data_IF_836295013133
#
_entry.id   IF_836295013133
#
_cell.length_a   1.000
_cell.length_b   1.000
_cell.length_c   1.000
_cell.angle_alpha   90.00
_cell.angle_beta   90.00
_cell.angle_gamma   90.00
#
_symmetry.space_group_name_H-M   'P 1'
#
loop_
_entity.id
_entity.type
_entity.pdbx_description
1 polymer ?
#
# COMPACT_ATOMS: atom_id res chain seq x y z
N UNK A 1 -15.06 33.17 32.97
CA UNK A 1 -15.07 33.51 31.55
C UNK A 1 -15.94 32.01 31.46
N UNK A 2 -16.81 31.86 31.12
CA UNK A 2 -17.76 30.12 30.84
C UNK A 2 -16.52 29.58 29.86
N UNK A 3 -16.38 27.94 29.84
CA UNK A 3 -15.37 27.76 29.19
C UNK A 3 -16.38 27.21 28.06
N UNK A 4 -17.56 27.31 27.92
CA UNK A 4 -18.49 27.03 26.39
C UNK A 4 -18.09 28.53 25.02
N UNK A 5 -17.95 29.62 26.38
CA UNK A 5 -17.46 30.41 25.20
C UNK A 5 -16.25 30.99 24.79
N UNK A 6 -15.25 30.37 25.31
CA UNK A 6 -13.59 29.88 24.89
C UNK A 6 -14.15 28.97 23.98
N UNK A 7 -14.90 27.85 23.86
CA UNK A 7 -15.10 27.17 22.54
C UNK A 7 -14.94 27.49 21.40
N UNK A 8 -16.74 28.50 21.47
CA UNK A 8 -17.46 28.98 20.49
C UNK A 8 -16.53 30.15 19.77
N UNK A 9 -15.84 30.97 20.32
CA UNK A 9 -14.89 32.18 19.43
C UNK A 9 -13.85 30.94 19.45
N UNK A 10 -13.13 30.01 19.53
CA UNK A 10 -12.06 28.98 18.41
C UNK A 10 -13.27 28.82 17.99
N UNK A 11 -13.82 28.34 17.56
CA UNK A 11 -14.77 27.70 16.69
C UNK A 11 -15.21 29.17 15.25
N UNK A 12 -15.32 30.13 16.30
CA UNK A 12 -16.00 30.86 15.01
C UNK A 12 -14.98 31.70 14.47
N UNK A 13 -13.75 31.33 14.59
CA UNK A 13 -12.03 32.12 14.76
C UNK A 13 -12.06 31.00 13.36
N UNK A 14 -12.17 29.82 13.41
CA UNK A 14 -11.46 29.10 12.55
C UNK A 14 -12.91 29.08 11.29
N UNK A 15 -13.77 29.40 11.49
CA UNK A 15 -15.08 29.99 10.09
C UNK A 15 -14.87 31.06 9.56
N UNK A 16 -13.96 31.80 10.19
CA UNK A 16 -13.99 32.76 9.03
C UNK A 16 -12.39 32.89 9.04
N UNK A 17 -11.58 32.19 9.24
CA UNK A 17 -10.11 31.90 8.97
C UNK A 17 -9.95 32.06 7.89
N UNK A 18 -8.84 32.27 7.11
CA UNK A 18 -8.64 31.86 5.24
C UNK A 18 -8.15 30.48 5.41
N UNK A 19 -8.56 29.60 4.05
CA UNK A 19 -8.76 28.49 3.98
C UNK A 19 -7.58 28.67 3.45
N UNK A 20 -6.30 27.58 4.17
CA UNK A 20 -5.12 27.32 3.44
C UNK A 20 -4.39 26.43 2.72
N UNK A 21 -6.57 25.64 2.56
CA UNK A 21 -6.11 24.33 1.87
C UNK A 21 -7.29 24.22 1.17
N UNK A 22 -7.15 23.70 0.12
CA UNK A 22 -8.47 23.38 -1.22
C UNK A 22 -8.99 21.58 -0.74
N UNK A 23 -7.91 20.82 -0.34
CA UNK A 23 -8.22 19.56 0.25
C UNK A 23 -7.00 18.85 0.97
N UNK A 24 -7.22 18.96 2.46
CA UNK A 24 -6.31 18.12 3.19
C UNK A 24 -5.87 16.75 3.33
N UNK A 25 -7.16 16.03 2.70
CA UNK A 25 -6.98 14.23 2.61
C UNK A 25 -5.95 14.05 1.94
N UNK A 26 -5.66 14.95 0.47
CA UNK A 26 -5.21 14.81 -0.24
C UNK A 26 -2.83 14.30 0.18
N UNK A 27 -3.01 14.98 1.60
CA UNK A 27 -1.85 14.95 2.15
C UNK A 27 -2.05 13.35 3.04
N UNK A 28 -2.68 12.91 3.20
CA UNK A 28 -2.82 11.89 4.30
C UNK A 28 -1.87 10.63 3.77
N UNK A 29 -1.95 9.51 4.43
CA UNK A 29 -0.34 8.35 3.64
C UNK A 29 -1.85 7.44 3.68
N UNK A 30 -3.04 7.30 3.26
CA UNK A 30 -3.74 6.53 2.73
C UNK A 30 -4.36 7.12 1.29
N UNK A 31 -4.02 7.93 1.01
CA UNK A 31 -4.27 8.94 -0.14
C UNK A 31 -3.32 8.44 -1.28
N UNK A 32 -3.88 7.59 -2.55
CA UNK A 32 -3.65 6.64 -3.65
C UNK A 32 -3.23 8.20 -4.31
N UNK A 33 -2.27 8.55 -4.90
CA UNK A 33 -2.14 9.58 -6.41
C UNK A 33 -2.45 8.85 -7.60
N UNK A 34 -3.00 9.71 -8.69
CA UNK A 34 -2.27 9.51 -9.92
C UNK A 34 -1.18 9.06 -10.68
N UNK A 35 -0.37 9.73 -9.78
CA UNK A 35 1.24 10.01 -10.29
C UNK A 35 2.11 9.55 -9.14
N UNK A 36 3.16 9.05 -9.50
CA UNK A 36 3.84 8.73 -8.35
C UNK A 36 5.46 8.88 -8.91
N UNK A 37 5.80 10.22 -9.04
CA UNK A 37 7.16 10.91 -9.55
C UNK A 37 8.40 9.80 -8.52
N UNK A 38 9.18 9.71 -9.75
CA UNK A 38 10.52 8.73 -9.36
C UNK A 38 10.16 7.29 -8.55
N UNK A 39 9.28 6.15 -9.30
CA UNK A 39 8.86 5.33 -8.90
C UNK A 39 8.04 4.42 -10.60
N UNK A 40 8.91 5.30 -11.71
CA UNK A 40 8.66 4.82 -12.79
C UNK A 40 9.24 3.48 -13.17
N UNK A 41 10.44 3.32 -13.14
CA UNK A 41 10.91 2.14 -12.99
C UNK A 41 10.56 1.05 -12.34
N UNK A 42 10.25 1.08 -10.74
CA UNK A 42 9.21 0.27 -10.17
C UNK A 42 7.84 0.03 -10.40
N UNK A 43 7.28 0.61 -10.99
CA UNK A 43 5.78 0.74 -11.77
C UNK A 43 6.13 0.26 -13.21
N UNK A 44 6.88 0.10 -13.85
CA UNK A 44 7.34 -0.29 -15.14
C UNK A 44 7.77 -1.99 -14.96
N UNK A 45 8.21 -2.50 -13.96
CA UNK A 45 9.08 -3.55 -13.72
C UNK A 45 7.62 -4.30 -13.27
N UNK A 46 6.76 -3.88 -12.14
CA UNK A 46 6.00 -4.76 -11.88
C UNK A 46 4.94 -5.00 -12.76
N UNK A 47 4.73 -3.96 -14.01
CA UNK A 47 3.68 -3.99 -14.66
C UNK A 47 4.15 -5.59 -15.64
N UNK A 48 5.99 -4.91 -15.99
CA UNK A 48 5.85 -6.20 -16.96
C UNK A 48 5.87 -7.56 -16.69
N UNK A 49 5.87 -7.68 -15.18
CA UNK A 49 6.26 -9.05 -14.46
C UNK A 49 4.56 -9.03 -14.40
N UNK A 50 3.26 -8.60 -13.99
CA UNK A 50 1.89 -8.83 -13.75
C UNK A 50 0.99 -8.76 -15.21
N UNK A 51 2.04 -8.09 -16.32
CA UNK A 51 0.79 -8.49 -17.45
C UNK A 51 0.92 -9.76 -18.34
N UNK A 52 1.37 -10.48 -18.11
CA UNK A 52 0.90 -11.70 -18.76
C UNK A 52 -0.43 -12.43 -18.32
N UNK A 53 -1.02 -12.06 -17.43
CA UNK A 53 -2.28 -12.14 -16.49
C UNK A 53 -3.42 -12.03 -17.62
N UNK A 54 -3.08 -10.68 -18.40
CA UNK A 54 -4.16 -10.55 -19.27
C UNK A 54 -4.14 -11.15 -20.53
N UNK A 55 -3.88 -12.30 -20.57
CA UNK A 55 -3.23 -13.37 -21.50
C UNK A 55 -3.93 -14.94 -20.67
N UNK A 56 -4.29 -14.75 -19.91
CA UNK A 56 -4.65 -15.72 -19.29
C UNK A 56 -3.59 -16.96 -18.60
N UNK A 57 -2.21 -16.36 -18.67
CA UNK A 57 -0.84 -16.93 -18.14
C UNK A 57 -0.98 -16.51 -16.64
N UNK A 58 -0.22 -17.21 -16.06
CA UNK A 58 0.26 -16.93 -14.38
C UNK A 58 1.15 -16.12 -14.31
N UNK A 59 1.30 -14.68 -13.24
CA UNK A 59 2.44 -13.83 -14.12
C UNK A 59 3.42 -15.04 -12.79
N UNK A 60 5.00 -14.52 -12.70
CA UNK A 60 6.19 -14.90 -11.43
C UNK A 60 5.46 -14.49 -10.26
N UNK A 61 5.76 -15.10 -9.20
CA UNK A 61 5.48 -14.63 -7.44
C UNK A 61 6.62 -13.37 -7.21
N UNK A 62 6.11 -12.07 -6.62
CA UNK A 62 6.92 -11.09 -6.92
C UNK A 62 7.53 -10.66 -5.16
N UNK A 63 8.40 -9.87 -4.92
CA UNK A 63 9.02 -9.78 -3.39
C UNK A 63 9.48 -8.19 -3.79
N UNK A 64 8.61 -7.27 -2.98
CA UNK A 64 8.79 -6.17 -2.59
C UNK A 64 8.96 -5.31 -1.45
N UNK A 65 10.64 -5.00 -1.31
CA UNK A 65 10.83 -4.83 0.05
C UNK A 65 11.74 -3.30 -0.09
N UNK A 66 11.62 -2.64 0.85
CA UNK A 66 12.43 -1.16 1.34
C UNK A 66 11.94 -1.02 2.08
N UNK A 67 12.46 0.25 2.86
CA UNK A 67 11.96 0.80 4.07
C UNK A 67 10.81 1.29 4.13
N UNK A 68 10.15 1.72 5.34
CA UNK A 68 8.36 2.28 5.40
C UNK A 68 8.73 3.66 4.58
N UNK A 69 7.84 4.05 4.08
CA UNK A 69 7.35 5.56 3.04
C UNK A 69 8.14 5.61 1.75
N UNK A 70 8.44 4.46 1.29
CA UNK A 70 9.50 4.40 0.32
C UNK A 70 8.22 4.54 -1.00
N UNK A 71 7.00 3.83 -0.93
CA UNK A 71 6.45 4.00 -2.12
C UNK A 71 5.39 3.07 -2.23
N UNK A 72 6.40 1.25 -1.57
CA UNK A 72 5.81 -0.16 -2.28
C UNK A 72 4.35 0.00 -2.18
N UNK A 73 3.58 -0.13 -1.16
CA UNK A 73 2.32 -0.10 -1.42
C UNK A 73 1.08 0.48 -2.17
N UNK A 74 1.82 1.68 -2.67
CA UNK A 74 1.05 3.14 -3.68
C UNK A 74 1.11 2.64 -4.90
N UNK A 75 2.68 2.39 -5.29
CA UNK A 75 3.22 1.82 -6.68
C UNK A 75 1.97 0.30 -7.04
N UNK A 76 2.14 -0.73 -5.74
CA UNK A 76 1.65 -1.84 -6.09
C UNK A 76 0.28 -1.59 -6.25
N UNK A 77 -0.56 -1.02 -5.37
CA UNK A 77 -2.20 -0.42 -5.67
C UNK A 77 -2.56 0.04 -6.84
N UNK A 78 -1.42 1.16 -7.15
CA UNK A 78 -1.48 1.52 -8.55
C UNK A 78 -1.50 0.82 -9.80
N UNK A 79 -0.54 -0.30 -9.89
CA UNK A 79 -0.12 -1.22 -10.53
C UNK A 79 -1.48 -2.26 -11.12
N UNK A 80 -1.79 -2.65 -9.89
CA UNK A 80 -3.26 -3.72 -9.61
C UNK A 80 -4.21 -2.89 -10.04
N UNK A 81 -4.43 -1.69 -9.52
CA UNK A 81 -5.82 -0.70 -10.02
C UNK A 81 -5.70 -1.20 -11.64
N UNK A 82 -4.56 -0.52 -12.36
CA UNK A 82 -4.92 -0.18 -13.66
C UNK A 82 -4.86 -1.69 -14.48
N UNK A 83 -3.90 -2.57 -14.12
CA UNK A 83 -4.31 -4.04 -14.22
C UNK A 83 -5.90 -4.79 -14.18
N UNK A 84 -6.55 -4.22 -13.19
CA UNK A 84 -7.62 -4.84 -12.97
C UNK A 84 -8.99 -3.82 -13.71
N UNK A 85 -8.60 -2.90 -13.96
CA UNK A 85 -9.59 -2.33 -15.03
C UNK A 85 -9.17 -2.75 -16.35
N UNK A 86 -7.80 -2.92 -17.07
CA UNK A 86 -7.39 -3.17 -18.43
C UNK A 86 -7.64 -4.70 -18.01
N UNK A 87 -7.52 -5.71 -17.50
CA UNK A 87 -8.15 -7.18 -17.48
C UNK A 87 -9.65 -6.98 -17.29
N UNK A 88 -10.65 -6.11 -17.15
CA UNK A 88 -12.41 -5.96 -17.37
C UNK A 88 -12.42 -5.52 -18.49
N UNK A 89 -11.89 -4.83 -19.43
CA UNK A 89 -12.15 -4.49 -20.34
C UNK A 89 -11.58 -5.41 -21.35
N UNK A 90 -10.86 -6.60 -21.53
CA UNK A 90 -10.31 -7.18 -21.60
C UNK A 90 -11.10 -9.16 -22.12
N UNK A 91 -12.29 -8.98 -20.51
CA UNK A 91 -12.59 -10.08 -20.53
C UNK A 91 -11.83 -11.00 -20.10
N UNK A 92 -10.44 -10.80 -19.05
CA UNK A 92 -9.84 -11.39 -18.85
C UNK A 92 -9.92 -12.21 -16.96
N UNK A 93 -10.12 -13.02 -16.85
CA UNK A 93 -10.33 -13.99 -15.59
C UNK A 93 -9.10 -13.92 -14.60
N UNK A 94 -9.34 -12.42 -14.50
CA UNK A 94 -7.99 -12.19 -13.21
C UNK A 94 -8.54 -11.53 -11.91
N UNK A 95 -8.74 -12.08 -10.71
CA UNK A 95 -9.01 -11.19 -9.81
C UNK A 95 -7.86 -11.28 -8.74
N UNK A 96 -8.29 -9.87 -7.87
CA UNK A 96 -7.06 -8.71 -7.01
C UNK A 96 -7.32 -8.98 -5.92
N UNK A 97 -6.37 -9.66 -4.68
CA UNK A 97 -7.32 -9.74 -3.50
C UNK A 97 -5.61 -8.92 -2.64
N UNK A 98 -6.03 -8.16 -1.97
CA UNK A 98 -5.26 -7.39 -0.89
C UNK A 98 -5.29 -7.46 0.40
N UNK A 99 -4.19 -7.99 1.18
CA UNK A 99 -4.10 -8.11 2.93
C UNK A 99 -3.17 -7.09 3.37
N UNK A 100 -3.49 -6.83 4.12
CA UNK A 100 -2.50 -6.13 5.05
C UNK A 100 -2.68 -7.16 6.36
N UNK A 101 -0.96 -7.86 6.22
CA UNK A 101 -0.99 -9.14 7.55
C UNK A 101 -0.59 -8.40 8.77
N UNK A 102 -0.36 -7.33 8.60
CA UNK A 102 -0.19 -6.74 10.18
C UNK A 102 -1.31 -6.84 10.96
N UNK A 103 -2.73 -6.12 10.04
CA UNK A 103 -3.89 -5.90 10.31
C UNK A 103 -4.40 -7.09 10.77
N UNK A 104 -4.44 -8.17 9.59
CA UNK A 104 -4.95 -9.46 10.01
C UNK A 104 -4.49 -10.13 10.69
N UNK A 105 -3.33 -10.44 11.19
CA UNK A 105 -2.63 -10.67 12.43
C UNK A 105 -2.80 -11.69 12.66
N UNK A 106 -3.45 -12.45 11.88
CA UNK A 106 -3.39 -14.54 12.16
C UNK A 106 -3.53 -15.06 10.86
N UNK A 107 -3.25 -16.26 10.00
CA UNK A 107 -2.95 -17.15 9.46
C UNK A 107 -4.55 -17.20 9.20
N UNK A 108 -5.67 -17.29 9.70
CA UNK A 108 -6.63 -17.48 9.93
C UNK A 108 -7.27 -16.39 9.34
N UNK A 109 -7.42 -15.07 9.60
CA UNK A 109 -7.32 -14.26 9.01
C UNK A 109 -7.22 -13.68 7.49
N UNK A 110 -5.55 -13.66 7.50
CA UNK A 110 -5.46 -13.96 5.94
C UNK A 110 -5.86 -14.36 4.56
N UNK A 111 -6.18 -16.39 4.97
CA UNK A 111 -6.99 -17.18 4.49
C UNK A 111 -8.30 -16.83 4.20
N UNK A 112 -9.29 -16.14 5.31
CA UNK A 112 -10.48 -15.86 5.39
C UNK A 112 -10.64 -14.73 4.69
N UNK A 113 -9.76 -13.70 4.64
CA UNK A 113 -10.00 -12.51 3.67
C UNK A 113 -9.61 -13.27 2.00
N UNK A 114 -8.89 -14.23 1.90
CA UNK A 114 -8.65 -14.76 0.52
C UNK A 114 -10.16 -15.30 0.08
N UNK A 115 -10.78 -15.93 0.96
CA UNK A 115 -11.79 -16.80 0.56
C UNK A 115 -12.58 -15.96 0.24
N UNK A 116 -13.22 -14.79 1.37
CA UNK A 116 -14.24 -14.03 0.93
C UNK A 116 -13.59 -12.90 0.01
N UNK A 117 -12.70 -12.69 -0.87
CA UNK A 117 -12.41 -12.18 -2.01
C UNK A 117 -13.12 -13.70 -3.39
N UNK A 118 -13.23 -14.57 -3.13
CA UNK A 118 -13.30 -15.72 -3.52
C UNK A 118 -14.96 -16.12 -3.71
N UNK A 119 -15.81 -14.93 -2.73
CA UNK A 119 -16.71 -15.28 -2.48
C UNK A 119 -17.43 -16.79 -1.24
N UNK A 120 -16.15 -17.12 -0.72
CA UNK A 120 -16.35 -18.81 0.05
C UNK A 120 -16.73 -18.04 1.46
N UNK A 121 -17.84 -18.60 1.79
CA UNK A 121 -18.01 -18.18 2.98
C UNK A 121 -17.52 -19.08 4.00
N UNK A 122 -16.38 -18.42 5.16
CA UNK A 122 -15.87 -18.57 5.98
C UNK A 122 -16.15 -18.54 7.47
N UNK A 123 -16.67 -19.08 8.32
CA UNK A 123 -16.88 -18.60 9.94
C UNK A 123 -16.01 -17.52 10.41
N UNK A 124 -16.02 -16.88 11.58
CA UNK A 124 -15.09 -15.93 12.09
C UNK A 124 -14.56 -16.61 12.64
N UNK A 125 -14.83 -17.54 13.40
CA UNK A 125 -14.23 -18.68 14.29
C UNK A 125 -14.29 -20.04 14.54
N UNK A 126 -13.69 -20.60 14.86
CA UNK A 126 -14.11 -22.77 14.96
C UNK A 126 -13.72 -23.41 14.05
N UNK A 127 -12.96 -23.03 12.74
CA UNK A 127 -12.75 -24.06 11.70
C UNK A 127 -10.73 -23.87 12.14
N UNK A 128 -10.14 -24.98 11.77
CA UNK A 128 -9.08 -25.02 11.62
C UNK A 128 -8.16 -24.45 10.59
N UNK A 129 -6.54 -23.91 10.50
CA UNK A 129 -6.15 -23.22 9.33
C UNK A 129 -6.34 -24.17 8.38
N UNK A 130 -6.12 -25.55 8.13
CA UNK A 130 -6.05 -26.31 7.30
C UNK A 130 -7.07 -26.08 6.57
N UNK A 131 -8.20 -26.64 6.97
CA UNK A 131 -9.88 -26.51 6.26
C UNK A 131 -10.00 -24.89 6.11
N UNK A 132 -9.94 -23.93 6.87
CA UNK A 132 -9.81 -22.55 5.73
C UNK A 132 -9.21 -22.88 4.00
N UNK A 133 -7.68 -23.37 4.22
CA UNK A 133 -6.84 -23.11 3.44
C UNK A 133 -8.00 -24.21 2.05
N UNK A 134 -7.90 -25.35 2.63
CA UNK A 134 -8.78 -26.31 1.45
C UNK A 134 -9.94 -25.36 1.00
N UNK A 135 -10.66 -24.78 1.55
CA UNK A 135 -11.92 -24.22 1.01
C UNK A 135 -11.37 -22.83 0.61
N UNK A 136 -10.14 -21.95 0.53
CA UNK A 136 -9.75 -21.41 -0.48
C UNK A 136 -8.89 -22.25 -1.83
N UNK A 137 -9.05 -23.40 -1.55
CA UNK A 137 -8.42 -23.74 -2.70
C UNK A 137 -9.63 -24.40 -3.35
N UNK A 138 -10.53 -24.89 -2.97
CA UNK A 138 -11.60 -25.13 -4.07
C UNK A 138 -12.46 -24.10 -4.33
N UNK A 139 -12.28 -23.18 -3.66
CA UNK A 139 -13.32 -21.85 -4.23
C UNK A 139 -12.12 -21.24 -5.59
N UNK A 140 -11.19 -21.26 -5.43
CA UNK A 140 -10.24 -20.63 -6.55
C UNK A 140 -10.27 -21.76 -8.33
N UNK A 141 -10.02 -23.59 -7.79
CA UNK A 141 -10.62 -24.09 -8.64
C UNK A 141 -11.83 -23.98 -9.26
N UNK A 142 -12.88 -23.36 -8.34
CA UNK A 142 -14.26 -23.66 -9.07
C UNK A 142 -14.36 -22.39 -9.96
N UNK A 143 -13.51 -21.24 -9.68
CA UNK A 143 -13.74 -20.04 -10.24
C UNK A 143 -12.87 -20.09 -11.64
N UNK A 144 -11.62 -20.69 -11.57
CA UNK A 144 -11.32 -20.81 -12.68
C UNK A 144 -10.61 -19.72 -13.51
N UNK A 145 -10.04 -19.22 -11.95
CA UNK A 145 -9.69 -16.89 -12.86
C UNK A 145 -7.66 -17.67 -11.92
N UNK A 146 -7.21 -16.31 -12.85
CA UNK A 146 -5.69 -16.15 -12.25
C UNK A 146 -6.19 -15.12 -10.95
N UNK A 147 -5.68 -15.36 -9.46
CA UNK A 147 -5.90 -14.85 -8.68
C UNK A 147 -4.62 -14.06 -8.01
N UNK A 148 -4.12 -13.10 -8.36
CA UNK A 148 -3.29 -12.37 -7.39
C UNK A 148 -3.27 -11.91 -6.10
N UNK A 149 -2.68 -12.60 -5.26
CA UNK A 149 -2.53 -11.88 -3.76
C UNK A 149 -1.60 -11.09 -3.20
N UNK A 150 -1.89 -10.02 -3.38
CA UNK A 150 -1.47 -8.98 -2.39
C UNK A 150 -1.28 -9.02 -0.62
N UNK A 151 0.01 -9.48 -0.38
CA UNK A 151 0.40 -9.54 0.30
C UNK A 151 1.47 -8.14 1.90
N UNK A 152 0.52 -7.59 2.02
CA UNK A 152 1.09 -6.35 2.42
C UNK A 152 1.68 -6.05 4.30
N UNK A 153 2.60 -5.99 4.11
CA UNK A 153 3.75 -5.75 6.07
C UNK A 153 3.97 -7.38 6.22
N UNK A 154 4.40 -8.62 5.09
CA UNK A 154 3.94 -9.88 5.14
C UNK A 154 5.26 -10.13 6.62
N UNK A 155 6.38 -9.34 6.61
CA UNK A 155 7.28 -9.51 7.84
C UNK A 155 6.78 -9.46 9.02
N UNK A 156 5.76 -8.65 9.47
CA UNK A 156 4.33 -8.95 10.80
C UNK A 156 3.89 -9.91 10.91
N UNK A 157 3.75 -10.88 10.18
CA UNK A 157 2.66 -11.82 10.23
C UNK A 157 4.18 -13.05 10.69
N UNK A 158 5.16 -13.77 9.67
CA UNK A 158 6.12 -14.43 9.39
C UNK A 158 7.18 -14.53 10.86
N UNK A 159 7.39 -13.20 11.68
CA UNK A 159 7.49 -12.55 13.22
C UNK A 159 7.12 -13.56 13.95
N UNK A 160 5.72 -13.59 13.99
CA UNK A 160 4.96 -13.85 14.81
C UNK A 160 4.49 -15.56 14.81
N UNK A 161 4.23 -15.74 13.37
CA UNK A 161 4.12 -17.08 13.04
C UNK A 161 4.42 -18.24 12.41
N UNK A 162 5.43 -17.72 12.04
CA UNK A 162 6.45 -18.20 11.44
C UNK A 162 5.46 -17.73 9.63
N UNK A 163 6.37 -19.04 8.78
CA UNK A 163 6.05 -19.25 7.25
C UNK A 163 5.53 -20.05 6.64
N UNK A 164 4.63 -20.84 7.30
CA UNK A 164 3.81 -22.13 6.87
C UNK A 164 2.73 -21.60 6.07
N UNK A 165 2.11 -20.27 6.34
CA UNK A 165 1.47 -19.96 5.08
C UNK A 165 1.60 -19.62 4.04
N UNK A 166 3.11 -18.93 3.97
CA UNK A 166 3.55 -18.70 2.60
C UNK A 166 3.95 -20.13 1.69
N UNK A 167 4.81 -20.98 2.78
CA UNK A 167 5.18 -22.28 2.03
C UNK A 167 3.75 -22.88 1.37
N UNK A 168 2.56 -23.24 2.57
CA UNK A 168 1.18 -23.35 1.10
C UNK A 168 1.33 -23.04 0.43
N UNK A 169 0.75 -21.69 -0.09
CA UNK A 169 0.50 -20.64 -0.57
C UNK A 169 1.68 -20.44 -2.11
N UNK A 170 2.68 -20.64 -1.35
CA UNK A 170 3.86 -21.01 -2.94
C UNK A 170 3.78 -21.92 -3.73
N UNK A 171 3.04 -22.93 -2.92
CA UNK A 171 2.92 -24.70 -3.57
C UNK A 171 1.84 -24.89 -4.09
N UNK A 172 0.49 -24.06 -3.64
CA UNK A 172 -0.84 -24.24 -4.03
C UNK A 172 -1.24 -24.76 -5.17
N UNK A 173 -0.27 -23.96 -6.41
CA UNK A 173 -0.37 -24.20 -7.62
C UNK A 173 0.38 -25.88 -8.02
N UNK A 174 0.90 -26.93 -7.52
CA UNK A 174 0.58 -27.82 -7.77
C UNK A 174 -0.23 -28.73 -7.48
N UNK A 175 -1.16 -28.35 -6.90
CA UNK A 175 -2.64 -28.68 -6.39
C UNK A 175 -4.06 -28.77 -6.92
N UNK A 176 -3.49 -27.11 -7.99
CA UNK A 176 -4.84 -26.71 -8.21
C UNK A 176 -5.34 -27.53 -9.89
N UNK A 177 -6.07 -27.55 -10.41
CA UNK A 177 -6.60 -28.13 -11.63
C UNK A 177 -6.68 -26.91 -13.03
N UNK A 178 -7.68 -25.96 -12.40
CA UNK A 178 -8.05 -24.47 -13.32
C UNK A 178 -7.73 -23.55 -12.74
N UNK A 179 -7.68 -23.15 -11.25
CA UNK A 179 -7.22 -22.18 -10.81
C UNK A 179 -5.75 -21.68 -11.17
N UNK A 180 -5.44 -20.03 -10.42
CA UNK A 180 -3.73 -20.53 -10.48
C UNK A 180 -3.81 -18.96 -9.50
N UNK A 181 -2.83 -18.87 -8.46
CA UNK A 181 -2.15 -17.62 -7.96
C UNK A 181 -0.89 -17.26 -8.47
N UNK A 182 -0.83 -16.31 -8.12
CA UNK A 182 0.60 -15.79 -7.73
C UNK A 182 0.72 -14.50 -7.08
N UNK A 183 1.96 -14.32 -6.29
CA UNK A 183 2.28 -13.50 -4.59
C UNK A 183 2.43 -12.41 -5.38
N UNK A 184 1.99 -11.34 -4.76
CA UNK A 184 2.67 -10.16 -4.00
C UNK A 184 3.59 -9.73 -2.73
N UNK A 185 4.62 -10.09 -2.73
CA UNK A 185 4.86 -10.29 -1.18
C UNK A 185 5.56 -8.55 -0.93
N UNK A 186 5.13 -8.18 -0.15
CA UNK A 186 5.58 -7.02 0.19
C UNK A 186 5.89 -7.05 2.28
N UNK A 187 7.64 -6.64 1.96
CA UNK A 187 8.03 -6.10 3.48
C UNK A 187 8.91 -4.66 3.57
N UNK A 188 9.32 -4.48 4.47
CA UNK A 188 9.33 -2.94 5.31
C UNK A 188 11.00 -3.41 6.20
N UNK A 189 10.93 -4.75 5.98
CA UNK A 189 12.15 -5.43 6.61
C UNK A 189 13.24 -5.90 5.20
N UNK A 190 14.20 -5.19 5.06
CA UNK A 190 15.44 -6.20 4.09
C UNK A 190 15.80 -6.75 4.43
N UNK A 191 16.21 -7.84 5.71
CA UNK A 191 16.35 -8.83 5.87
C UNK A 191 15.03 -10.10 6.45
N UNK A 192 14.42 -9.91 5.85
CA UNK A 192 13.04 -10.37 5.89
C UNK A 192 13.45 -11.98 5.41
N UNK A 193 13.80 -12.26 4.48
CA UNK A 193 14.60 -13.84 3.63
C UNK A 193 14.96 -14.08 4.54
N UNK A 194 16.08 -13.97 5.52
CA UNK A 194 16.47 -14.77 6.05
C UNK A 194 15.68 -15.29 7.40
N UNK A 195 14.16 -14.64 7.68
CA UNK A 195 13.59 -15.54 8.23
C UNK A 195 12.90 -16.82 7.68
N UNK A 196 12.85 -16.79 6.33
CA UNK A 196 12.27 -17.58 5.46
C UNK A 196 12.87 -18.72 5.50
N UNK A 197 12.35 -20.14 5.47
CA UNK A 197 12.92 -21.04 4.55
C UNK A 197 13.22 -21.39 3.48
N UNK A 198 14.46 -21.71 2.52
CA UNK A 198 14.80 -21.93 1.65
C UNK A 198 14.06 -21.86 0.34
N UNK A 199 13.19 -22.92 0.79
CA UNK A 199 12.08 -23.46 -0.27
C UNK A 199 11.11 -22.24 -0.48
N UNK A 200 10.82 -21.82 0.28
CA UNK A 200 9.77 -20.48 0.63
C UNK A 200 10.11 -19.17 0.02
N UNK A 201 11.52 -18.94 0.18
CA UNK A 201 12.70 -17.93 -0.03
C UNK A 201 12.32 -18.19 -2.00
N UNK A 202 12.92 -19.24 -2.13
CA UNK A 202 12.90 -19.39 -3.58
C UNK A 202 12.04 -19.45 -4.24
N UNK A 203 10.86 -20.14 -3.78
CA UNK A 203 9.65 -19.73 -4.54
C UNK A 203 8.75 -18.22 -4.36
N UNK A 204 8.93 -17.73 -3.27
CA UNK A 204 8.45 -16.07 -3.41
C UNK A 204 9.44 -14.93 -4.33
N UNK A 205 10.35 -15.09 -4.10
CA UNK A 205 11.33 -14.39 -4.75
C UNK A 205 11.85 -14.93 -5.94
N UNK A 206 11.07 -15.39 -7.12
CA UNK A 206 10.81 -15.20 -8.50
C UNK A 206 11.43 -13.97 -9.24
N UNK A 207 10.89 -12.99 -8.56
CA UNK A 207 11.02 -11.73 -9.21
C UNK A 207 11.21 -10.81 -7.56
N UNK A 208 12.44 -9.51 -8.03
CA UNK A 208 12.58 -8.65 -6.81
C UNK A 208 12.52 -7.32 -6.96
N UNK A 209 11.60 -6.41 -6.10
CA UNK A 209 11.74 -5.06 -6.65
C UNK A 209 11.93 -4.62 -5.27
N UNK A 210 13.26 -3.39 -5.40
CA UNK A 210 13.88 -2.99 -4.17
C UNK A 210 12.96 -1.50 -4.46
N UNK A 211 13.01 -1.26 -3.41
CA UNK A 211 12.08 0.59 -3.20
C UNK A 211 13.47 1.26 -2.01
N UNK A 212 13.48 1.62 -3.06
CA UNK A 212 15.18 2.47 -2.38
C UNK A 212 14.46 4.01 -1.47
N UNK A 213 15.03 4.48 -0.25
CA UNK A 213 14.51 5.53 0.32
C UNK A 213 14.58 6.83 -0.61
N UNK A 214 13.64 8.18 -0.61
CA UNK A 214 13.74 8.98 -1.55
C UNK A 214 14.71 9.85 -0.62
N UNK A 215 15.84 10.53 -1.44
CA UNK A 215 16.19 11.72 -1.75
C UNK A 215 15.25 12.95 -1.63
N UNK A 216 16.10 14.25 -0.65
CA UNK A 216 15.13 15.45 -0.24
C UNK A 216 14.76 16.01 -1.96
N UNK A 217 15.56 15.88 -3.26
CA UNK A 217 14.69 16.20 -4.38
C UNK A 217 13.95 15.65 -5.00
N UNK A 218 13.86 14.21 -4.94
CA UNK A 218 12.85 13.73 -5.13
C UNK A 218 11.78 14.25 -4.05
N UNK A 219 11.78 14.26 -2.47
CA UNK A 219 10.59 14.12 -1.66
C UNK A 219 10.32 15.92 -1.79
N UNK A 220 10.89 16.62 -2.37
CA UNK A 220 10.32 18.40 -2.67
C UNK A 220 9.46 17.94 -4.32
N UNK A 221 9.83 17.07 -5.02
CA UNK A 221 8.96 17.06 -6.34
C UNK A 221 7.72 16.44 -6.08
N UNK A 222 7.41 15.24 -4.92
CA UNK A 222 6.14 14.62 -4.11
C UNK A 222 5.17 15.30 -3.38
N UNK A 223 6.40 16.53 -2.94
CA UNK A 223 5.48 17.53 -2.14
C UNK A 223 5.05 18.45 -3.04
N UNK A 224 5.58 19.06 -3.95
CA UNK A 224 5.25 20.11 -5.13
C UNK A 224 4.03 19.66 -5.63
N UNK A 225 3.98 18.23 -6.08
CA UNK A 225 2.77 17.51 -7.11
C UNK A 225 1.62 17.87 -6.08
N UNK A 226 1.85 16.77 -4.85
CA UNK A 226 0.94 17.40 -3.93
C UNK A 226 0.28 18.49 -3.60
N UNK A 227 0.81 19.27 -3.34
CA UNK A 227 0.47 20.98 -2.40
C UNK A 227 -0.45 21.48 -3.88
N UNK A 228 -0.21 21.11 -5.16
CA UNK A 228 -1.03 21.79 -6.19
C UNK A 228 -2.73 21.35 -6.26
N UNK A 229 -2.70 20.16 -5.07
CA UNK A 229 -4.26 19.80 -5.21
C UNK A 229 -4.71 20.17 -3.87
N UNK A 230 -3.85 20.04 -2.40
CA UNK A 230 -3.76 20.09 -1.14
C UNK A 230 -4.18 21.70 -1.12
N UNK A 231 -3.29 22.81 -1.39
CA UNK A 231 -3.31 24.14 -0.62
C UNK A 231 -4.10 25.13 -1.47
N UNK A 232 -4.52 26.49 -1.18
CA UNK A 232 -4.63 27.33 -2.05
C UNK A 232 -3.66 27.91 -2.98
N UNK A 233 -4.25 28.77 -3.71
CA UNK A 233 -3.15 29.36 -4.59
C UNK A 233 -2.12 30.31 -3.36
N UNK A 234 -0.87 30.67 -3.58
CA UNK A 234 0.04 31.72 -2.83
C UNK A 234 0.00 30.92 -1.27
N UNK A 235 -0.85 29.74 -0.81
CA UNK A 235 -0.87 29.78 0.40
C UNK A 235 0.07 28.92 1.13
N UNK A 236 1.17 28.36 0.07
CA UNK A 236 2.20 28.02 0.50
C UNK A 236 3.64 28.05 -0.11
N UNK A 237 4.84 28.36 0.72
CA UNK A 237 6.02 28.87 0.48
C UNK A 237 7.06 27.62 -0.57
N UNK A 238 7.71 28.03 -1.35
CA UNK A 238 8.62 27.02 -1.30
C UNK A 238 9.80 26.86 -0.39
N UNK A 239 10.16 27.56 0.29
CA UNK A 239 10.99 27.60 1.78
C UNK A 239 10.66 26.48 2.55
N UNK A 240 9.20 26.02 2.48
CA UNK A 240 8.00 25.52 3.53
C UNK A 240 8.26 23.88 3.09
N UNK A 241 8.08 24.20 1.49
CA UNK A 241 8.61 22.70 0.81
C UNK A 241 9.70 21.78 1.22
N UNK A 242 10.72 22.90 0.39
CA UNK A 242 11.87 22.45 0.84
C UNK A 242 12.77 21.98 2.06
N UNK A 243 11.98 22.47 3.09
CA UNK A 243 12.36 22.19 4.70
C UNK A 243 12.16 20.85 5.05
N UNK A 244 10.44 20.89 4.54
CA UNK A 244 9.44 19.45 4.64
C UNK A 244 10.18 18.05 4.74
N UNK A 245 10.61 18.09 2.61
CA UNK A 245 12.06 17.51 1.90
C UNK A 245 13.06 17.24 2.85
N UNK A 246 13.69 18.46 2.98
CA UNK A 246 14.94 18.16 3.52
C UNK A 246 14.90 17.15 4.92
N UNK A 247 14.17 18.09 5.96
CA UNK A 247 13.88 17.09 7.23
C UNK A 247 13.73 15.69 6.90
N UNK A 248 12.76 15.01 5.88
CA UNK A 248 12.52 14.12 5.81
C UNK A 248 13.26 13.04 5.28
N UNK A 249 14.44 13.85 4.36
CA UNK A 249 15.45 13.08 3.86
C UNK A 249 16.39 12.76 4.74
N UNK A 250 16.66 13.93 5.75
CA UNK A 250 17.61 13.21 7.27
C UNK A 250 17.50 12.11 7.97
N UNK A 251 15.70 12.22 8.20
CA UNK A 251 15.91 11.08 9.04
C UNK A 251 15.58 9.85 8.44
N UNK A 252 14.94 9.61 7.33
CA UNK A 252 14.88 8.56 6.78
C UNK A 252 14.41 8.39 4.94
N UNK A 253 14.20 9.31 3.93
CA UNK A 253 13.74 9.28 3.14
C UNK A 253 12.59 8.92 2.81
N UNK A 254 10.96 9.26 4.16
CA UNK A 254 10.28 8.63 4.17
C UNK A 254 9.35 9.88 3.58
N UNK A 255 8.05 9.67 2.57
CA UNK A 255 7.59 10.35 1.68
C UNK A 255 6.04 10.66 3.09
N UNK A 256 5.69 9.73 3.55
CA UNK A 256 4.57 9.85 4.37
C UNK A 256 5.22 10.83 5.52
N UNK A 257 6.48 10.75 5.96
CA UNK A 257 7.03 11.46 7.11
C UNK A 257 6.87 12.92 6.60
N UNK A 258 7.42 13.21 4.91
CA UNK A 258 7.26 14.71 4.23
C UNK A 258 6.03 15.40 4.32
N UNK A 259 4.99 14.06 3.83
CA UNK A 259 3.86 14.81 3.97
C UNK A 259 3.09 15.21 4.88
N UNK A 260 3.16 14.65 5.74
CA UNK A 260 2.60 14.93 7.70
C UNK A 260 3.30 15.92 7.77
N UNK A 261 4.77 16.15 7.84
CA UNK A 261 5.30 17.47 7.91
C UNK A 261 4.33 18.73 7.46
N UNK A 262 4.68 18.96 6.33
CA UNK A 262 3.75 19.46 5.00
C UNK A 262 2.10 20.07 5.94
N UNK A 263 1.34 19.09 6.09
CA UNK A 263 -0.07 19.10 6.67
C UNK A 263 -0.07 19.66 7.93
N UNK A 264 1.08 19.51 8.74
CA UNK A 264 0.95 19.93 10.06
C UNK A 264 1.23 21.40 10.19
N UNK A 265 2.39 21.66 9.10
CA UNK A 265 2.62 22.65 8.92
C UNK A 265 1.70 23.69 8.72
N UNK A 266 0.58 23.20 7.62
CA UNK A 266 -0.49 24.10 7.09
C UNK A 266 -1.54 24.42 8.35
N UNK A 267 -1.87 23.29 9.11
CA UNK A 267 -2.97 23.12 10.16
C UNK A 267 -2.54 24.16 10.96
N UNK A 268 -1.27 24.18 11.68
CA UNK A 268 -0.65 25.27 12.42
C UNK A 268 -0.85 26.80 11.77
N UNK A 269 -0.15 26.69 10.31
CA UNK A 269 -0.74 28.57 10.34
C UNK A 269 -2.33 28.17 9.96
N UNK A 270 -2.95 27.77 9.91
CA UNK A 270 -4.42 28.08 9.84
C UNK A 270 -4.75 28.34 11.43
N UNK A 271 -4.09 27.69 11.96
CA UNK A 271 -4.45 27.70 13.97
C UNK A 271 -4.11 29.42 13.94
N UNK A 272 -3.05 29.70 13.54
CA UNK A 272 -2.60 30.82 13.96
C UNK A 272 -3.07 32.03 13.06
N UNK A 273 -4.20 32.02 11.90
CA UNK A 273 -4.72 32.77 11.33
C UNK A 273 -3.57 33.38 9.99
N UNK A 274 -2.78 32.00 9.75
CA UNK A 274 -1.44 33.29 8.66
C UNK A 274 -2.14 32.56 7.79
N UNK A 275 -2.04 33.61 6.28
CA UNK A 275 -2.36 33.22 5.22
C UNK A 275 -1.30 32.23 4.42
N UNK A 276 -0.40 32.50 5.09
CA UNK A 276 1.07 31.14 4.42
C UNK A 276 1.27 30.69 5.41
N UNK A 277 1.93 29.34 4.40
CA UNK A 277 2.82 28.26 5.43
C UNK A 277 4.13 28.67 4.82
N UNK A 278 4.87 29.65 5.52
CA UNK A 278 6.23 30.20 5.43
C UNK A 278 7.62 28.97 6.36
#
# INVERSE_FOLDING_TARGET
>A
MDELNVLNTVFERFLKNTHIFKDREVLRHDYVPDKLPHREEQIHCLGEIVAPVLRSSRCSNVFIYGKTGTGKTAATKYVLNKLSVKAHELGAPVEVCYVNCRLAGTEYRVLSSLCDALGVKVPFTGLAVGEVFDRFKEGLDLQKNIFIVVLDEIDALIKVRGDVLLYELTRVNETLHHGRISIVGISNDLRFKEFLDPRVQSSLSEEEIVFRPYDAGELKTILCERSKSAFCDNSLSDAAVSLCAALAAAEHGDARRALDLLRVAGEVAEREGATVVA
#
